data_IF_849428949594
#
_entry.id   IF_849428949594
#
_cell.length_a   1.000
_cell.length_b   1.000
_cell.length_c   1.000
_cell.angle_alpha   90.00
_cell.angle_beta   90.00
_cell.angle_gamma   90.00
#
_symmetry.space_group_name_H-M   'P 1'
#
loop_
_entity.id
_entity.type
_entity.pdbx_description
1 polymer ?
#
# COMPACT_ATOMS: atom_id res chain seq x y z
N UNK A 1 32.30 -16.39 88.62
CA UNK A 1 32.25 -14.98 88.47
C UNK A 1 32.92 -14.90 86.52
N UNK A 2 32.52 -15.37 85.69
CA UNK A 2 32.37 -15.13 84.43
C UNK A 2 32.29 -14.22 83.75
N UNK A 3 32.56 -13.54 83.35
CA UNK A 3 32.38 -12.22 82.40
C UNK A 3 32.34 -12.52 81.27
N UNK A 4 30.99 -12.42 80.14
CA UNK A 4 30.66 -12.35 78.86
C UNK A 4 30.75 -11.06 78.23
N UNK A 5 32.05 -10.84 77.12
CA UNK A 5 32.13 -10.15 76.65
C UNK A 5 30.59 -10.44 75.00
N UNK A 6 29.77 -9.03 74.94
CA UNK A 6 29.44 -9.31 73.88
C UNK A 6 30.30 -8.38 72.33
N UNK A 7 30.32 -9.39 71.62
CA UNK A 7 30.94 -8.52 70.27
C UNK A 7 29.79 -8.36 69.37
N UNK A 8 29.52 -7.18 69.29
CA UNK A 8 28.80 -6.45 68.48
C UNK A 8 29.05 -6.43 67.14
N UNK A 9 28.29 -7.62 65.97
CA UNK A 9 29.21 -7.19 64.61
C UNK A 9 28.24 -6.58 63.76
N UNK A 10 29.26 -5.87 63.36
CA UNK A 10 28.42 -4.69 62.18
C UNK A 10 28.77 -5.26 60.83
N UNK A 11 26.93 -5.62 60.25
CA UNK A 11 26.73 -5.97 59.17
C UNK A 11 26.70 -4.79 57.97
N UNK A 12 28.18 -4.24 57.18
CA UNK A 12 27.72 -3.31 56.32
C UNK A 12 27.49 -4.00 54.55
N UNK A 13 25.80 -3.46 54.55
CA UNK A 13 25.08 -4.12 54.03
C UNK A 13 25.82 -2.86 52.53
N UNK A 14 26.55 -3.58 51.69
CA UNK A 14 27.15 -3.07 50.69
C UNK A 14 25.51 -2.76 49.64
N UNK A 15 25.45 -1.30 49.48
CA UNK A 15 24.53 -1.06 48.60
C UNK A 15 24.78 -1.46 46.86
N UNK A 16 24.18 -2.10 46.31
CA UNK A 16 24.81 -2.17 45.04
C UNK A 16 24.37 -1.20 44.55
N UNK A 17 24.73 0.13 44.20
CA UNK A 17 23.53 1.11 43.24
C UNK A 17 24.24 0.75 41.93
N UNK A 18 22.75 -0.03 41.45
CA UNK A 18 22.49 0.09 39.84
C UNK A 18 22.25 1.45 39.35
N UNK A 19 23.82 1.28 38.17
CA UNK A 19 23.52 2.66 37.36
C UNK A 19 21.99 2.94 36.93
N UNK A 20 21.05 3.65 36.86
CA UNK A 20 20.03 4.07 36.27
C UNK A 20 20.37 4.61 34.95
N UNK A 21 19.83 3.01 34.31
CA UNK A 21 20.71 3.51 32.63
C UNK A 21 19.16 4.98 32.09
N UNK A 22 20.16 6.02 32.34
CA UNK A 22 18.99 7.06 31.74
C UNK A 22 19.16 7.09 30.29
N UNK A 23 18.02 6.42 29.78
CA UNK A 23 17.33 6.39 28.15
C UNK A 23 17.75 7.67 27.92
N UNK A 24 18.92 7.77 27.00
CA UNK A 24 19.46 8.70 25.93
C UNK A 24 18.28 8.75 25.47
N UNK A 25 17.20 9.69 25.67
CA UNK A 25 15.74 10.78 25.18
C UNK A 25 16.92 11.01 23.40
N UNK A 26 16.41 10.52 22.48
CA UNK A 26 17.16 10.23 21.31
C UNK A 26 16.75 11.90 20.80
N UNK A 27 18.05 12.55 20.90
CA UNK A 27 17.41 14.12 20.67
C UNK A 27 17.75 14.34 18.99
N UNK A 28 17.38 13.23 18.60
CA UNK A 28 16.71 13.42 16.72
C UNK A 28 15.48 13.46 16.66
N UNK A 29 15.04 14.49 17.18
CA UNK A 29 13.06 14.68 17.45
C UNK A 29 13.09 15.00 15.87
N UNK A 30 12.48 14.43 15.01
CA UNK A 30 12.25 15.19 13.54
C UNK A 30 11.72 16.40 13.60
N UNK A 31 12.22 17.41 12.93
CA UNK A 31 11.19 18.48 12.72
C UNK A 31 10.43 18.45 11.98
N UNK A 32 9.14 18.83 12.68
CA UNK A 32 8.10 18.91 11.57
C UNK A 32 8.32 20.19 11.04
N UNK A 33 8.04 20.33 9.43
CA UNK A 33 7.51 21.73 8.87
C UNK A 33 6.46 22.32 9.24
N UNK A 34 6.31 23.57 9.35
CA UNK A 34 4.64 23.79 9.05
C UNK A 34 4.45 23.48 7.80
N UNK A 35 2.83 22.92 7.82
CA UNK A 35 2.13 22.93 6.11
C UNK A 35 2.14 23.83 5.45
N UNK A 36 2.65 24.07 4.48
CA UNK A 36 2.61 24.77 3.32
C UNK A 36 1.84 24.03 2.11
N UNK A 37 1.00 24.97 1.36
CA UNK A 37 0.18 24.46 0.08
C UNK A 37 -0.82 23.50 0.61
N UNK A 38 -1.66 23.44 -0.62
CA UNK A 38 -2.68 22.46 -0.91
C UNK A 38 -2.67 21.09 0.17
N UNK A 39 -4.17 20.80 0.45
CA UNK A 39 -3.46 19.16 1.00
C UNK A 39 -3.56 18.13 -0.38
N UNK A 40 -2.50 17.44 -0.17
CA UNK A 40 -2.20 16.56 -1.00
C UNK A 40 -2.21 15.04 -0.34
N UNK A 41 -2.74 13.80 -1.09
CA UNK A 41 -2.99 12.41 -0.40
C UNK A 41 -2.38 11.76 -1.68
N UNK A 42 -1.87 10.40 -0.99
CA UNK A 42 -1.46 8.99 -1.96
C UNK A 42 -2.53 8.16 -1.24
N UNK A 43 -2.04 6.43 -1.81
CA UNK A 43 -2.22 5.45 -1.48
C UNK A 43 -3.83 5.09 -1.11
N UNK A 44 -4.68 5.74 -1.50
CA UNK A 44 -6.07 5.24 -1.73
C UNK A 44 -6.81 3.87 -2.05
N UNK A 45 -7.40 3.90 -0.85
CA UNK A 45 -8.43 2.67 -1.21
C UNK A 45 -9.78 2.43 -0.56
N UNK A 46 -10.98 2.19 -1.06
CA UNK A 46 -12.19 2.10 -0.49
C UNK A 46 -12.84 0.90 -0.65
N UNK A 47 -13.77 0.37 0.16
CA UNK A 47 -14.27 -0.41 0.03
C UNK A 47 -15.99 -0.32 0.25
N UNK A 48 -16.98 -0.33 -0.42
CA UNK A 48 -18.38 -0.03 -0.54
C UNK A 48 -19.01 -1.26 -0.07
N UNK A 49 -19.82 -1.10 0.58
CA UNK A 49 -20.95 -2.73 1.05
C UNK A 49 -21.84 -1.76 1.09
N UNK A 50 -22.50 -2.51 -0.02
CA UNK A 50 -23.90 -2.18 -0.63
C UNK A 50 -24.49 -2.76 0.69
N UNK A 51 -25.32 -2.24 1.24
CA UNK A 51 -26.79 -2.12 2.02
C UNK A 51 -28.34 -2.91 1.78
N UNK A 52 -29.05 -3.30 2.60
CA UNK A 52 -30.32 -3.27 1.86
C UNK A 52 -31.10 -2.47 0.41
N UNK A 53 -31.62 -2.98 -0.55
CA UNK A 53 -31.59 -2.09 -1.67
C UNK A 53 -32.97 -0.97 -1.22
N UNK A 54 -33.65 -0.93 -0.69
CA UNK A 54 -34.47 0.12 0.11
C UNK A 54 -34.63 1.04 0.42
N UNK A 55 -32.81 1.00 1.27
CA UNK A 55 -32.44 2.06 2.06
C UNK A 55 -31.71 2.73 1.08
N UNK A 56 -31.35 2.88 0.01
CA UNK A 56 -30.64 3.48 -0.97
C UNK A 56 -29.54 3.29 -0.35
N UNK A 57 -28.32 2.69 0.80
CA UNK A 57 -27.71 2.74 1.75
C UNK A 57 -26.28 2.22 0.89
N UNK A 58 -25.02 2.76 1.70
CA UNK A 58 -23.54 1.61 1.32
C UNK A 58 -22.94 2.48 2.87
N UNK A 59 -22.51 1.10 3.20
CA UNK A 59 -21.21 1.81 4.10
C UNK A 59 -19.66 1.91 3.73
N UNK A 60 -18.87 3.17 4.26
CA UNK A 60 -17.63 3.30 3.36
C UNK A 60 -16.51 3.28 4.15
N UNK A 61 -15.94 1.85 3.62
CA UNK A 61 -14.44 1.83 4.61
C UNK A 61 -13.32 2.72 3.58
N UNK A 62 -13.24 3.54 3.46
CA UNK A 62 -12.09 4.48 3.17
C UNK A 62 -10.62 4.67 4.00
N UNK A 63 -9.81 4.02 3.52
CA UNK A 63 -8.20 4.03 3.73
C UNK A 63 -7.88 5.15 2.78
N UNK A 64 -6.75 6.59 3.52
CA UNK A 64 -6.14 7.51 2.27
C UNK A 64 -4.64 7.80 3.54
N UNK A 65 -3.56 8.42 2.57
CA UNK A 65 -2.75 8.70 3.21
C UNK A 65 -2.64 10.40 3.05
N UNK A 66 -2.64 11.42 3.81
CA UNK A 66 -2.31 12.77 4.07
C UNK A 66 -0.66 12.40 3.62
N UNK A 67 -0.18 13.29 2.34
CA UNK A 67 1.19 13.61 2.14
C UNK A 67 1.91 15.04 2.66
N UNK A 68 1.07 16.07 2.70
CA UNK A 68 1.55 17.30 2.92
C UNK A 68 2.39 17.56 4.40
N UNK A 69 4.10 17.59 3.92
CA UNK A 69 4.75 17.55 5.30
C UNK A 69 4.03 18.35 6.24
N UNK A 70 3.83 18.43 7.14
CA UNK A 70 4.01 19.68 8.57
C UNK A 70 2.48 19.21 8.71
N UNK A 71 1.57 18.40 7.71
CA UNK A 71 -0.09 18.92 8.19
C UNK A 71 -0.61 17.86 9.71
N UNK A 72 -1.68 18.69 9.95
CA UNK A 72 -1.81 18.55 11.18
C UNK A 72 -3.64 17.90 11.30
N UNK A 73 -4.02 17.80 9.86
CA UNK A 73 -5.43 18.45 9.80
C UNK A 73 -5.11 17.02 8.45
N UNK A 74 -6.57 16.27 8.47
CA UNK A 74 -7.12 16.01 7.05
C UNK A 74 -8.00 16.28 6.62
N UNK A 75 -8.63 16.97 5.14
CA UNK A 75 -9.93 16.48 5.21
C UNK A 75 -10.76 16.26 4.03
N UNK A 76 -11.55 15.25 4.53
CA UNK A 76 -12.24 14.71 3.54
C UNK A 76 -13.63 14.98 2.97
N UNK A 77 -13.73 15.58 1.56
CA UNK A 77 -15.17 16.04 1.06
C UNK A 77 -16.37 14.89 0.91
N UNK A 78 -17.19 15.33 1.82
CA UNK A 78 -18.76 14.76 1.87
C UNK A 78 -19.40 14.72 0.62
N UNK A 79 -19.65 13.88 -0.17
CA UNK A 79 -20.05 13.99 -1.97
C UNK A 79 -21.70 14.98 -1.64
N UNK A 80 -21.70 15.78 -2.80
CA UNK A 80 -23.01 16.78 -3.12
C UNK A 80 -24.16 16.19 -2.98
N UNK A 81 -24.73 15.83 -2.58
CA UNK A 81 -26.45 15.26 -2.91
C UNK A 81 -25.93 13.80 -2.23
N UNK A 82 -25.00 13.52 -1.17
CA UNK A 82 -25.23 11.79 -0.42
C UNK A 82 -25.42 12.75 1.21
N UNK A 83 -26.29 12.24 2.24
CA UNK A 83 -26.03 12.25 3.54
C UNK A 83 -25.45 10.89 4.03
N UNK A 84 -24.44 11.73 4.85
CA UNK A 84 -23.05 10.52 5.87
C UNK A 84 -23.83 10.35 6.94
N UNK A 85 -23.86 9.59 7.50
CA UNK A 85 -23.93 9.26 8.80
C UNK A 85 -22.98 8.31 9.17
N UNK A 86 -22.90 7.80 11.00
CA UNK A 86 -22.18 6.25 11.90
C UNK A 86 -20.66 6.73 11.12
N UNK A 87 -19.99 7.88 11.49
CA UNK A 87 -18.86 8.16 10.95
C UNK A 87 -18.08 8.17 12.27
N UNK A 88 -16.96 7.23 11.86
CA UNK A 88 -15.55 7.29 12.65
C UNK A 88 -14.32 7.14 11.96
N UNK A 89 -13.37 7.46 12.63
CA UNK A 89 -11.75 7.90 11.79
C UNK A 89 -11.03 7.00 13.12
N UNK A 90 -10.16 6.71 12.89
CA UNK A 90 -9.00 5.93 13.52
C UNK A 90 -7.67 5.91 12.48
N UNK A 91 -7.11 6.38 13.19
CA UNK A 91 -5.66 6.41 13.01
C UNK A 91 -5.03 5.06 12.39
N UNK A 92 -4.43 4.79 11.17
CA UNK A 92 -4.52 3.30 10.91
C UNK A 92 -3.08 2.87 11.32
N UNK A 93 -2.10 3.38 11.64
CA UNK A 93 -0.85 3.08 12.47
C UNK A 93 -0.97 2.22 13.60
N UNK A 94 -1.49 2.72 14.31
CA UNK A 94 -1.99 2.34 15.92
C UNK A 94 -3.28 1.84 15.98
N UNK A 95 -4.28 2.00 15.53
CA UNK A 95 -5.53 1.93 15.75
C UNK A 95 -6.26 2.14 16.20
N UNK A 96 -5.78 3.50 16.53
CA UNK A 96 -6.81 4.55 17.74
C UNK A 96 -7.62 5.29 16.99
N UNK A 97 -8.87 5.74 17.73
CA UNK A 97 -9.96 6.63 16.93
C UNK A 97 -9.41 7.85 17.06
N UNK A 98 -9.33 8.92 16.16
CA UNK A 98 -8.93 9.93 15.97
C UNK A 98 -10.36 11.25 16.12
N UNK A 99 -9.91 12.26 16.63
CA UNK A 99 -11.13 13.21 16.87
C UNK A 99 -11.08 13.76 15.21
N UNK A 100 -12.22 13.95 14.70
CA UNK A 100 -13.39 14.71 13.71
C UNK A 100 -14.19 15.26 13.90
N UNK A 101 -14.70 16.40 12.90
CA UNK A 101 -15.55 17.02 13.20
C UNK A 101 -16.34 17.37 11.57
N UNK A 102 -17.73 17.72 11.22
CA UNK A 102 -17.99 18.12 10.06
C UNK A 102 -18.18 19.80 10.06
N UNK A 103 -17.02 19.68 8.75
CA UNK A 103 -17.57 21.63 8.74
C UNK A 103 -17.63 21.99 7.40
N UNK A 104 -18.28 23.25 7.17
CA UNK A 104 -18.67 23.76 5.94
C UNK A 104 -17.48 23.67 4.94
N UNK A 105 -17.79 23.99 3.94
CA UNK A 105 -16.07 24.71 2.68
C UNK A 105 -15.71 26.14 3.31
N UNK A 106 -16.65 26.76 3.74
CA UNK A 106 -16.20 28.14 4.27
C UNK A 106 -15.44 28.15 5.82
N UNK A 107 -15.71 27.10 6.87
CA UNK A 107 -14.68 26.93 7.72
C UNK A 107 -13.91 26.18 6.91
N UNK A 108 -13.56 25.11 6.07
CA UNK A 108 -12.29 24.60 5.39
C UNK A 108 -11.39 25.59 5.07
N UNK A 109 -11.72 26.51 4.46
CA UNK A 109 -11.02 27.62 3.76
C UNK A 109 -10.13 28.68 5.05
N UNK A 110 -10.14 28.59 6.31
CA UNK A 110 -9.51 28.99 7.01
C UNK A 110 -8.08 28.22 7.13
N UNK A 111 -8.28 27.40 6.65
CA UNK A 111 -6.96 26.16 6.82
C UNK A 111 -6.90 26.70 5.52
N UNK A 112 -4.75 26.72 5.96
CA UNK A 112 -4.44 27.24 4.40
C UNK A 112 -4.06 25.68 3.35
N UNK A 113 -4.45 24.59 4.32
CA UNK A 113 -4.80 23.11 3.71
C UNK A 113 -5.49 23.38 2.15
N UNK A 114 -6.35 23.98 2.92
CA UNK A 114 -7.73 23.98 1.97
C UNK A 114 -8.10 25.36 1.21
N UNK A 115 -7.52 26.39 1.06
CA UNK A 115 -7.63 27.47 0.14
C UNK A 115 -8.73 27.30 -0.63
N UNK A 116 -8.94 26.66 -1.27
CA UNK A 116 -9.62 26.11 -2.86
C UNK A 116 -10.71 25.30 -2.56
N UNK A 117 -11.30 25.02 -1.33
CA UNK A 117 -12.25 24.12 -0.80
C UNK A 117 -13.70 24.84 -1.44
N UNK A 118 -14.69 23.36 -1.91
CA UNK A 118 -15.69 24.35 -2.40
C UNK A 118 -16.71 24.80 -1.18
N UNK A 119 -16.86 25.95 -1.59
CA UNK A 119 -17.93 26.65 -0.52
C UNK A 119 -18.94 26.20 -0.47
N UNK A 120 -19.98 25.23 -1.17
CA UNK A 120 -21.49 24.36 -1.45
C UNK A 120 -21.08 23.29 -0.72
N UNK A 121 -19.88 22.50 -0.57
CA UNK A 121 -19.37 21.33 0.60
C UNK A 121 -19.68 21.44 1.91
N UNK A 122 -19.58 20.04 2.19
CA UNK A 122 -19.08 19.62 4.02
C UNK A 122 -17.70 18.92 3.39
N UNK A 123 -17.23 19.14 5.03
CA UNK A 123 -15.97 18.13 4.46
C UNK A 123 -15.60 17.75 6.20
N UNK A 124 -15.29 16.16 6.14
CA UNK A 124 -15.00 15.68 7.59
C UNK A 124 -13.64 16.20 7.73
N UNK A 125 -13.14 16.97 8.55
CA UNK A 125 -12.49 18.00 9.19
C UNK A 125 -11.33 16.67 10.20
N UNK A 126 -10.60 16.25 10.43
CA UNK A 126 -9.88 15.12 10.71
C UNK A 126 -8.20 15.40 11.52
N UNK A 127 -8.17 15.82 12.86
CA UNK A 127 -7.25 15.83 14.16
C UNK A 127 -6.12 14.70 13.42
N UNK A 128 -5.21 14.74 12.80
CA UNK A 128 -4.32 13.25 12.85
C UNK A 128 -3.50 13.03 14.10
N UNK A 129 -3.05 11.92 14.54
CA UNK A 129 -2.16 11.44 15.31
C UNK A 129 -0.85 12.30 15.71
N UNK A 130 -0.12 12.86 14.29
CA UNK A 130 0.78 13.37 14.64
C UNK A 130 1.00 13.97 13.04
N UNK A 131 1.76 14.91 13.01
CA UNK A 131 2.18 16.11 11.75
C UNK A 131 2.74 14.82 11.12
N UNK A 132 2.26 14.77 9.85
CA UNK A 132 2.75 14.44 8.80
C UNK A 132 4.62 14.64 8.95
N UNK A 133 4.99 13.56 8.76
CA UNK A 133 6.54 13.62 8.71
C UNK A 133 7.32 14.36 7.00
N UNK A 134 8.39 14.90 7.31
CA UNK A 134 9.21 15.11 5.92
C UNK A 134 9.08 13.77 5.32
N UNK A 135 9.24 13.63 3.95
CA UNK A 135 8.74 12.95 2.96
C UNK A 135 8.01 11.44 3.90
N UNK A 136 7.36 11.60 4.25
CA UNK A 136 6.36 10.43 5.25
C UNK A 136 4.60 10.84 4.60
N UNK A 137 4.18 10.00 5.99
CA UNK A 137 2.34 9.64 5.98
C UNK A 137 2.43 9.49 7.05
N UNK A 138 0.83 10.43 6.80
CA UNK A 138 -0.37 10.07 7.85
C UNK A 138 -1.35 9.32 7.68
N UNK A 139 -1.47 8.23 7.62
CA UNK A 139 -2.38 6.85 7.49
C UNK A 139 -3.56 7.25 7.95
N UNK A 140 -4.90 7.13 7.27
CA UNK A 140 -6.26 7.56 7.98
C UNK A 140 -7.27 6.52 7.46
N UNK A 141 -8.22 5.67 8.33
CA UNK A 141 -9.11 5.21 8.20
C UNK A 141 -10.57 5.83 8.75
N UNK A 142 -11.09 5.87 7.40
CA UNK A 142 -13.02 6.88 7.63
C UNK A 142 -13.61 5.86 7.22
N UNK A 143 -14.75 5.71 8.63
CA UNK A 143 -15.55 4.64 8.12
C UNK A 143 -16.87 5.54 8.10
N UNK A 144 -18.07 5.72 6.94
CA UNK A 144 -19.44 6.31 6.96
C UNK A 144 -20.39 5.00 6.64
N UNK A 145 -21.51 5.63 6.41
CA UNK A 145 -22.78 5.09 5.62
C UNK A 145 -22.95 6.51 5.16
N UNK A 146 -23.67 6.06 3.60
CA UNK A 146 -23.88 7.51 2.29
C UNK A 146 -25.27 6.86 1.89
N UNK A 147 -26.14 7.48 2.33
CA UNK A 147 -27.92 7.07 1.69
C UNK A 147 -27.44 8.29 0.40
N UNK A 148 -27.23 7.64 -0.71
CA UNK A 148 -27.53 7.93 -2.09
C UNK A 148 -28.59 7.40 -3.12
N UNK A 149 -29.29 7.47 -3.19
CA UNK A 149 -30.72 7.42 -4.22
C UNK A 149 -30.09 7.48 -5.64
N UNK A 150 -29.31 8.08 -5.91
CA UNK A 150 -28.91 8.53 -6.83
C UNK A 150 -27.94 7.38 -7.72
N UNK A 151 -26.91 7.09 -6.93
CA UNK A 151 -26.00 6.21 -7.12
C UNK A 151 -26.23 4.71 -6.70
N UNK A 152 -27.07 4.61 -5.63
CA UNK A 152 -27.64 3.35 -5.40
C UNK A 152 -29.03 2.99 -5.67
N UNK A 153 -29.71 2.16 -6.23
CA UNK A 153 -31.04 2.36 -6.53
C UNK A 153 -31.87 0.65 -6.95
N UNK A 154 -32.71 0.49 -7.13
CA UNK A 154 -33.45 -0.86 -7.80
C UNK A 154 -34.20 -0.20 -9.19
N UNK A 155 -34.24 -1.40 -9.98
CA UNK A 155 -34.92 -0.95 -11.46
C UNK A 155 -35.69 -2.40 -11.49
N UNK A 156 -36.58 -2.55 -12.80
CA UNK A 156 -37.12 -3.76 -12.81
C UNK A 156 -36.48 -5.05 -12.70
N UNK A 157 -35.00 -4.79 -13.32
CA UNK A 157 -34.12 -6.24 -13.53
C UNK A 157 -33.49 -6.30 -12.43
N UNK A 158 -33.53 -5.40 -11.19
CA UNK A 158 -32.29 -5.75 -9.72
C UNK A 158 -32.36 -4.65 -9.34
N UNK A 159 -30.99 -4.05 -8.60
CA UNK A 159 -29.87 -3.12 -8.16
C UNK A 159 -28.85 -2.75 -9.37
N UNK A 160 -28.89 -1.65 -8.81
CA UNK A 160 -27.67 -0.62 -9.73
C UNK A 160 -27.25 0.49 -8.76
N UNK A 161 -25.88 0.04 -9.01
CA UNK A 161 -24.87 0.64 -8.13
C UNK A 161 -23.94 1.71 -9.38
N UNK A 162 -24.36 2.86 -9.77
CA UNK A 162 -23.91 3.77 -10.61
C UNK A 162 -22.94 4.71 -10.15
N UNK A 163 -21.95 4.58 -9.95
CA UNK A 163 -21.36 5.80 -9.06
C UNK A 163 -19.41 5.96 -10.04
N UNK A 164 -19.31 6.75 -10.55
CA UNK A 164 -17.68 7.41 -10.79
C UNK A 164 -17.35 7.42 -10.22
N UNK A 165 -15.75 6.41 -9.82
CA UNK A 165 -15.00 7.10 -8.46
C UNK A 165 -13.27 7.18 -9.17
N UNK A 166 -13.52 8.19 -8.32
CA UNK A 166 -11.74 9.09 -8.54
C UNK A 166 -10.79 8.09 -8.00
N UNK A 167 -11.13 7.37 -6.64
CA UNK A 167 -10.25 6.43 -6.09
C UNK A 167 -9.51 5.27 -6.91
N UNK A 168 -8.80 5.27 -6.85
CA UNK A 168 -7.32 4.66 -7.88
C UNK A 168 -7.84 2.94 -7.21
N UNK A 169 -7.86 2.22 -6.24
CA UNK A 169 -7.98 0.49 -5.59
C UNK A 169 -10.13 0.71 -4.75
N UNK A 170 -10.30 0.37 -5.57
CA UNK A 170 -11.69 -0.07 -5.07
C UNK A 170 -12.30 -1.31 -4.52
N UNK A 171 -13.13 -1.60 -4.03
CA UNK A 171 -13.63 -2.92 -4.13
C UNK A 171 -15.62 -2.40 -3.63
N UNK A 172 -16.15 -3.46 -4.20
CA UNK A 172 -17.60 -3.31 -3.65
C UNK A 172 -18.35 -4.62 -3.66
N UNK A 173 -19.26 -4.63 -2.70
CA UNK A 173 -19.96 -5.61 -1.85
C UNK A 173 -21.18 -5.64 -2.21
N UNK A 174 -21.71 -6.60 -2.86
CA UNK A 174 -23.14 -6.96 -3.04
C UNK A 174 -23.95 -6.95 -1.89
N UNK A 175 -24.71 -6.90 -1.68
CA UNK A 175 -25.91 -7.37 -0.84
C UNK A 175 -26.46 -9.07 -0.49
N UNK A 176 -26.15 -9.50 0.36
CA UNK A 176 -26.94 -11.15 0.18
C UNK A 176 -27.84 -11.79 -0.68
N UNK A 177 -27.56 -12.17 -1.43
CA UNK A 177 -28.12 -13.03 -2.33
C UNK A 177 -28.36 -12.66 -3.91
N UNK A 178 -27.37 -11.46 -4.00
CA UNK A 178 -27.63 -11.13 -5.30
C UNK A 178 -25.99 -11.74 -6.55
N UNK A 179 -26.64 -11.66 -7.71
CA UNK A 179 -25.58 -12.03 -8.55
C UNK A 179 -25.40 -10.96 -9.40
N UNK A 180 -24.26 -10.72 -10.50
CA UNK A 180 -23.82 -9.41 -10.68
C UNK A 180 -24.19 -9.92 -12.43
N UNK A 181 -24.96 -9.53 -13.14
CA UNK A 181 -25.57 -9.17 -14.49
C UNK A 181 -24.92 -8.36 -15.12
N UNK A 182 -24.10 -7.27 -14.64
CA UNK A 182 -23.79 -6.72 -15.56
C UNK A 182 -22.87 -5.46 -15.06
N UNK A 183 -21.11 -5.22 -15.71
CA UNK A 183 -20.05 -4.62 -15.03
C UNK A 183 -19.12 -3.79 -16.35
N UNK A 184 -19.08 -2.45 -15.90
CA UNK A 184 -18.41 -1.50 -16.95
C UNK A 184 -16.92 -1.35 -16.69
N UNK A 185 -16.99 -1.90 -15.71
CA UNK A 185 -15.28 -1.47 -15.22
C UNK A 185 -14.53 -2.95 -15.19
N UNK A 186 -13.10 -3.54 -15.68
CA UNK A 186 -12.88 -4.85 -15.55
C UNK A 186 -12.31 -5.08 -14.07
N UNK A 187 -12.78 -5.92 -13.80
CA UNK A 187 -12.37 -6.45 -11.87
C UNK A 187 -12.53 -7.91 -11.92
N UNK A 188 -11.61 -7.83 -10.70
CA UNK A 188 -11.46 -9.39 -10.13
C UNK A 188 -13.08 -9.10 -9.36
N UNK A 189 -13.81 -10.56 -9.43
CA UNK A 189 -14.59 -10.99 -9.12
C UNK A 189 -14.46 -11.81 -7.86
N UNK A 190 -14.96 -11.98 -6.60
CA UNK A 190 -14.33 -12.61 -5.57
C UNK A 190 -15.61 -12.97 -4.40
N UNK A 191 -15.64 -13.55 -3.69
CA UNK A 191 -16.39 -14.42 -2.61
C UNK A 191 -15.46 -13.53 -1.27
N UNK A 192 -17.13 -13.13 -0.58
CA UNK A 192 -16.39 -12.72 0.68
C UNK A 192 -16.91 -14.16 1.39
N UNK A 193 -15.97 -13.96 2.90
CA UNK A 193 -16.38 -15.28 4.01
C UNK A 193 -17.38 -15.76 4.35
N UNK A 194 -18.37 -14.41 3.82
CA UNK A 194 -20.14 -14.39 4.28
C UNK A 194 -20.86 -14.99 3.18
N UNK A 195 -20.42 -15.49 1.90
CA UNK A 195 -20.82 -15.97 0.87
C UNK A 195 -21.30 -14.54 -0.16
N UNK A 196 -21.37 -13.54 0.55
CA UNK A 196 -21.51 -12.38 -0.26
C UNK A 196 -20.40 -12.16 -2.04
N UNK A 197 -20.78 -11.87 -2.88
CA UNK A 197 -20.40 -11.27 -3.81
C UNK A 197 -19.70 -10.06 -3.70
N UNK A 198 -18.19 -9.86 -4.76
CA UNK A 198 -17.56 -8.40 -4.80
C UNK A 198 -16.88 -8.19 -5.67
N UNK A 199 -16.38 -7.16 -5.82
CA UNK A 199 -15.62 -6.29 -7.13
C UNK A 199 -14.68 -5.76 -6.86
N UNK A 200 -13.64 -6.04 -7.62
CA UNK A 200 -12.72 -5.12 -6.88
C UNK A 200 -11.68 -4.91 -8.14
N UNK A 201 -10.95 -3.81 -8.15
CA UNK A 201 -10.16 -3.49 -9.36
C UNK A 201 -9.23 -2.37 -8.90
N UNK A 202 -8.28 -1.89 -9.75
CA UNK A 202 -7.43 -0.83 -9.84
C UNK A 202 -7.68 0.03 -10.82
N UNK A 203 -8.02 1.25 -10.73
CA UNK A 203 -8.28 2.38 -12.22
C UNK A 203 -6.69 3.09 -12.07
N UNK A 204 -5.97 3.11 -12.56
CA UNK A 204 -5.19 3.63 -12.60
C UNK A 204 -4.77 4.73 -13.95
N UNK A 205 -5.80 4.97 -14.65
CA UNK A 205 -6.26 5.97 -16.06
C UNK A 205 -6.43 7.62 -14.85
N UNK A 206 -6.48 8.68 -15.68
CA UNK A 206 -6.74 9.96 -15.36
C UNK A 206 -8.34 9.69 -15.45
N UNK A 207 -8.70 10.70 -14.28
CA UNK A 207 -9.84 11.30 -14.31
C UNK A 207 -10.93 9.68 -13.17
N UNK A 208 -12.20 9.60 -13.57
CA UNK A 208 -12.49 8.69 -12.69
C UNK A 208 -13.32 7.17 -13.43
N UNK A 209 -13.19 5.98 -12.65
CA UNK A 209 -13.58 4.92 -13.04
C UNK A 209 -15.16 5.16 -13.32
N UNK A 210 -15.41 5.14 -14.85
CA UNK A 210 -17.12 5.04 -15.01
C UNK A 210 -17.99 3.58 -14.02
N UNK A 211 -17.90 3.49 -13.39
CA UNK A 211 -18.30 2.36 -12.51
C UNK A 211 -20.14 2.21 -12.76
N UNK A 212 -20.60 1.24 -13.44
CA UNK A 212 -21.70 0.68 -13.27
C UNK A 212 -21.89 -1.02 -12.75
N UNK A 213 -22.66 -1.24 -11.61
CA UNK A 213 -22.91 -2.44 -11.47
C UNK A 213 -24.22 -2.85 -11.83
N UNK A 214 -24.85 -3.85 -12.55
CA UNK A 214 -26.00 -4.38 -12.31
C UNK A 214 -26.35 -5.61 -11.62
N UNK A 215 -27.40 -6.31 -10.67
CA UNK A 215 -27.34 -7.30 -10.14
C UNK A 215 -28.58 -7.49 -9.63
N UNK A 216 -29.15 -8.84 -9.63
CA UNK A 216 -30.35 -9.68 -9.73
C UNK A 216 -30.71 -10.76 -8.77
N UNK A 217 -31.30 -10.54 -7.59
CA UNK A 217 -31.97 -11.85 -6.89
C UNK A 217 -31.45 -12.93 -7.00
N UNK A 218 -30.52 -13.84 -7.05
CA UNK A 218 -30.07 -14.88 -6.63
C UNK A 218 -31.07 -16.21 -6.59
N UNK A 219 -32.26 -16.90 -7.98
CA UNK A 219 -33.09 -17.60 -7.36
C UNK A 219 -32.22 -18.91 -6.61
N UNK A 220 -33.15 -18.25 -4.99
CA UNK A 220 -32.75 -19.25 -3.92
C UNK A 220 -33.45 -21.05 -4.44
N UNK A 221 -32.77 -21.44 -5.01
CA UNK A 221 -33.12 -23.23 -4.76
C UNK A 221 -32.38 -23.26 -3.43
N UNK A 222 -33.47 -24.15 -2.44
CA UNK A 222 -33.38 -23.79 -1.11
C UNK A 222 -31.93 -24.99 -0.37
N UNK A 223 -30.68 -25.16 -1.17
CA UNK A 223 -29.79 -25.70 -0.70
C UNK A 223 -28.82 -24.66 -0.40
N UNK A 224 -28.20 -25.39 0.85
CA UNK A 224 -26.83 -24.93 1.86
C UNK A 224 -26.20 -23.91 0.67
N UNK A 225 -25.43 -22.95 1.24
CA UNK A 225 -24.33 -22.14 0.87
C UNK A 225 -23.57 -23.20 -0.32
N UNK A 226 -23.46 -22.52 -1.59
CA UNK A 226 -22.87 -23.46 -2.34
C UNK A 226 -21.51 -23.99 -1.86
N UNK A 227 -20.75 -24.55 -1.93
CA UNK A 227 -19.55 -24.59 -1.84
C UNK A 227 -18.94 -23.39 -2.47
N UNK A 228 -17.70 -22.71 -1.83
CA UNK A 228 -16.91 -21.29 -2.59
C UNK A 228 -16.95 -22.53 -3.53
N UNK A 229 -17.36 -21.46 -4.96
CA UNK A 229 -16.82 -22.11 -6.39
C UNK A 229 -15.84 -22.48 -7.04
N UNK A 230 -14.52 -22.11 -6.17
CA UNK A 230 -13.39 -22.36 -6.57
C UNK A 230 -12.43 -23.36 -5.92
N UNK A 231 -13.60 -24.07 -4.14
CA UNK A 231 -13.36 -24.79 -3.34
C UNK A 231 -12.99 -26.28 -4.38
N UNK A 232 -13.80 -26.56 -5.46
CA UNK A 232 -13.52 -27.65 -5.99
C UNK A 232 -13.04 -27.76 -7.70
N UNK A 233 -13.12 -26.40 -8.06
CA UNK A 233 -12.24 -25.83 -9.32
C UNK A 233 -10.98 -25.95 -9.66
N UNK A 234 -10.41 -27.24 -9.24
CA UNK A 234 -9.13 -27.59 -9.74
C UNK A 234 -8.65 -27.28 -11.17
N UNK A 235 -9.66 -27.56 -11.98
CA UNK A 235 -9.15 -27.75 -13.34
C UNK A 235 -8.74 -26.24 -14.18
N UNK A 236 -8.52 -25.17 -13.42
CA UNK A 236 -8.19 -24.07 -14.13
C UNK A 236 -7.21 -23.96 -13.17
N UNK A 237 -6.27 -24.93 -12.14
CA UNK A 237 -4.62 -25.11 -11.44
C UNK A 237 -4.34 -25.18 -12.61
N UNK A 238 -3.07 -24.37 -12.80
CA UNK A 238 -2.05 -24.39 -13.65
C UNK A 238 -1.44 -26.32 -13.32
N UNK A 239 -1.28 -26.80 -14.82
CA UNK A 239 -0.75 -28.17 -14.39
C UNK A 239 0.80 -27.98 -13.41
N UNK A 240 1.03 -27.01 -13.57
CA UNK A 240 2.56 -26.32 -12.87
C UNK A 240 2.39 -26.51 -10.80
N UNK A 241 2.69 -27.80 -10.69
CA UNK A 241 2.10 -28.11 -9.26
C UNK A 241 2.69 -27.42 -8.13
N UNK A 242 2.31 -27.41 -7.59
CA UNK A 242 2.35 -27.15 -6.02
C UNK A 242 1.48 -26.74 -5.10
N UNK A 243 1.03 -27.01 -4.24
CA UNK A 243 -0.17 -26.26 -3.28
C UNK A 243 -0.02 -24.80 -3.34
N UNK A 244 0.11 -24.43 -4.57
CA UNK A 244 -0.17 -23.10 -5.52
C UNK A 244 -1.14 -21.97 -4.57
N UNK A 245 -0.72 -21.39 -4.32
CA UNK A 245 -1.73 -20.26 -3.72
C UNK A 245 -2.48 -19.71 -4.37
N UNK A 246 -2.79 -20.16 -5.99
CA UNK A 246 -3.05 -19.99 -6.50
C UNK A 246 -4.93 -20.59 -6.42
N UNK A 247 -5.44 -21.05 -5.50
CA UNK A 247 -6.58 -21.73 -5.03
C UNK A 247 -6.84 -20.31 -3.74
N UNK A 248 -6.18 -19.55 -3.65
CA UNK A 248 -6.32 -18.91 -2.32
C UNK A 248 -6.46 -17.14 -3.58
N UNK A 249 -7.91 -17.07 -4.00
CA UNK A 249 -7.77 -15.86 -4.32
C UNK A 249 -8.13 -14.20 -3.89
N UNK A 250 -6.61 -13.99 -3.08
CA UNK A 250 -6.76 -12.46 -2.40
C UNK A 250 -7.50 -11.76 -3.36
N UNK A 251 -7.75 -10.37 -2.98
CA UNK A 251 -8.01 -9.06 -3.37
C UNK A 251 -6.78 -8.62 -3.79
N UNK A 252 -6.45 -8.79 -4.95
CA UNK A 252 -5.19 -8.08 -5.11
C UNK A 252 -5.47 -6.35 -5.36
N UNK A 253 -6.79 -5.61 -5.09
CA UNK A 253 -6.26 -4.24 -5.27
C UNK A 253 -6.10 -3.86 -4.00
N UNK A 254 -6.35 -4.64 -2.87
CA UNK A 254 -6.22 -4.10 -1.48
C UNK A 254 -4.80 -4.10 -1.05
N UNK A 255 -3.69 -5.37 -2.00
CA UNK A 255 -2.70 -5.39 -1.73
C UNK A 255 -1.55 -3.53 -1.82
N UNK A 256 -1.05 -3.34 -0.54
CA UNK A 256 -0.56 -2.33 -0.86
C UNK A 256 0.77 -2.02 -1.01
N UNK A 257 1.58 -3.31 -1.66
CA UNK A 257 2.78 -3.87 -2.12
C UNK A 257 2.68 -2.96 -3.24
N UNK A 258 3.43 -1.64 -3.33
CA UNK A 258 4.13 -1.32 -4.56
C UNK A 258 5.85 -1.04 -4.26
N UNK A 259 5.81 -1.40 -5.78
CA UNK A 259 7.48 -1.33 -6.35
C UNK A 259 7.49 -0.30 -7.72
N UNK A 260 8.62 0.34 -7.65
CA UNK A 260 8.72 1.29 -8.19
C UNK A 260 10.36 0.84 -8.83
N UNK A 261 10.60 0.91 -9.56
CA UNK A 261 11.65 0.69 -10.40
C UNK A 261 12.13 2.34 -11.54
N UNK A 262 13.49 2.54 -10.85
CA UNK A 262 14.10 3.46 -11.54
C UNK A 262 15.34 2.97 -12.71
N UNK A 263 15.28 2.83 -13.53
CA UNK A 263 16.41 2.40 -14.37
C UNK A 263 17.52 3.77 -14.90
N UNK A 264 18.40 3.20 -14.60
CA UNK A 264 19.47 4.02 -14.91
C UNK A 264 20.10 3.97 -16.21
N UNK A 265 21.30 4.55 -16.78
CA UNK A 265 21.75 4.22 -18.04
C UNK A 265 21.85 2.93 -18.14
N UNK A 266 21.28 1.80 -19.56
CA UNK A 266 21.65 0.57 -19.21
C UNK A 266 23.10 0.15 -19.46
N UNK A 267 23.83 0.33 -19.88
CA UNK A 267 25.37 0.32 -19.85
C UNK A 267 25.34 -0.35 -18.22
N UNK A 268 24.93 0.59 -17.38
CA UNK A 268 25.09 -0.04 -15.67
C UNK A 268 24.66 -1.11 -15.41
N UNK A 269 23.44 -1.64 -16.04
CA UNK A 269 22.87 -2.65 -15.76
C UNK A 269 22.25 -2.80 -14.53
N UNK A 270 21.95 -1.63 -14.32
CA UNK A 270 21.64 -1.05 -12.77
C UNK A 270 20.06 -0.07 -12.65
N UNK A 271 19.85 -0.20 -11.15
CA UNK A 271 18.31 0.51 -11.30
C UNK A 271 18.01 0.58 -10.00
N UNK A 272 17.78 2.02 -9.45
CA UNK A 272 17.59 1.94 -8.15
C UNK A 272 16.15 1.36 -8.24
N UNK A 273 15.58 1.09 -6.60
CA UNK A 273 14.17 1.23 -6.67
C UNK A 273 13.63 1.39 -5.20
N UNK A 274 12.44 1.59 -4.92
CA UNK A 274 11.71 1.54 -3.79
C UNK A 274 10.44 0.57 -3.36
N UNK A 275 10.24 0.36 -2.29
CA UNK A 275 9.11 -0.41 -2.42
C UNK A 275 8.47 -0.13 -0.81
N UNK A 276 7.37 -0.02 -0.95
CA UNK A 276 6.19 0.38 -0.01
C UNK A 276 5.51 -1.16 0.40
N UNK A 277 5.54 -1.36 1.78
CA UNK A 277 4.85 -2.16 2.13
C UNK A 277 4.71 -2.04 3.65
N UNK A 278 3.17 -2.42 3.86
CA UNK A 278 2.30 -2.22 5.28
C UNK A 278 2.27 -3.89 5.57
N UNK A 279 2.80 -3.81 7.03
CA UNK A 279 3.51 -5.06 7.95
C UNK A 279 2.16 -5.13 8.96
N UNK A 280 1.09 -6.04 9.26
CA UNK A 280 0.34 -5.84 10.04
C UNK A 280 -0.07 -6.95 11.11
N UNK A 281 0.23 -8.28 10.99
CA UNK A 281 0.47 -9.57 11.30
C UNK A 281 1.32 -9.32 12.51
N UNK A 282 0.48 -9.60 13.48
CA UNK A 282 1.17 -9.53 15.14
C UNK A 282 2.35 -10.90 15.35
N UNK A 283 3.02 -10.07 15.86
CA UNK A 283 4.51 -10.98 16.14
C UNK A 283 5.37 -11.13 15.20
N UNK A 284 5.22 -10.36 14.07
CA UNK A 284 6.61 -9.84 13.07
C UNK A 284 7.30 -8.96 13.53
N UNK A 285 8.28 -9.04 12.95
CA UNK A 285 9.24 -8.18 13.65
C UNK A 285 10.26 -7.99 12.90
N UNK A 286 10.27 -8.13 11.40
CA UNK A 286 11.28 -7.92 10.40
C UNK A 286 10.90 -8.08 9.31
N UNK A 287 11.14 -7.01 8.11
CA UNK A 287 11.21 -7.15 6.72
C UNK A 287 11.98 -8.07 5.86
N UNK A 288 12.15 -8.91 5.05
CA UNK A 288 13.07 -10.09 4.60
C UNK A 288 12.89 -9.62 3.09
N UNK A 289 14.11 -8.96 2.31
CA UNK A 289 14.21 -9.04 1.19
C UNK A 289 15.08 -10.27 0.48
N UNK A 290 14.36 -11.35 0.17
CA UNK A 290 15.38 -12.03 -0.84
C UNK A 290 16.07 -11.38 -2.11
N UNK A 291 17.91 -11.33 -2.04
CA UNK A 291 18.31 -10.92 -2.83
C UNK A 291 18.37 -12.24 -4.33
N UNK A 292 17.57 -11.86 -5.48
CA UNK A 292 17.36 -12.68 -6.78
C UNK A 292 18.93 -13.45 -6.87
N UNK A 293 19.18 -14.26 -7.44
CA UNK A 293 20.52 -15.16 -8.21
C UNK A 293 20.82 -14.91 -9.03
N UNK A 294 22.00 -13.84 -9.63
CA UNK A 294 22.48 -13.36 -10.58
C UNK A 294 22.33 -11.91 -10.43
N UNK A 295 22.13 -11.39 -9.68
CA UNK A 295 21.48 -9.85 -8.95
C UNK A 295 22.55 -9.78 -7.73
N UNK A 296 22.98 -8.30 -7.74
CA UNK A 296 23.61 -8.09 -6.70
C UNK A 296 22.61 -6.39 -5.98
N UNK A 297 22.88 -6.63 -5.01
CA UNK A 297 21.83 -5.69 -3.81
C UNK A 297 23.08 -4.74 -2.97
N UNK A 298 22.93 -3.30 -3.22
CA UNK A 298 23.28 -2.26 -2.46
C UNK A 298 22.72 -1.13 -2.12
N UNK A 299 23.18 -0.69 -1.02
CA UNK A 299 22.82 0.66 -0.55
C UNK A 299 21.35 0.82 -0.28
N UNK A 300 21.23 -0.18 0.74
CA UNK A 300 19.84 -0.73 0.71
C UNK A 300 19.56 0.56 2.31
N UNK A 301 18.50 1.04 2.41
CA UNK A 301 17.39 2.03 3.34
C UNK A 301 16.10 1.46 3.86
N UNK A 302 15.75 1.93 4.74
CA UNK A 302 14.50 2.17 5.34
C UNK A 302 14.31 2.38 6.47
N UNK A 303 12.80 3.19 6.15
CA UNK A 303 11.94 4.30 7.11
C UNK A 303 10.90 3.53 7.27
N UNK A 304 9.98 3.72 8.25
CA UNK A 304 9.06 3.74 8.85
C UNK A 304 7.85 5.25 7.80
N UNK A 305 7.22 5.11 7.24
CA UNK A 305 6.59 6.27 6.41
C UNK A 305 6.03 7.13 7.60
N UNK A 306 5.53 6.14 7.97
CA UNK A 306 3.90 7.51 9.57
C UNK A 306 4.83 7.86 10.40
N UNK A 307 6.04 7.69 10.62
CA UNK A 307 6.70 8.47 11.48
C UNK A 307 8.05 9.01 10.99
N UNK A 308 8.41 8.75 10.16
CA UNK A 308 10.15 8.94 9.78
C UNK A 308 10.98 8.87 10.45
N UNK A 309 11.05 7.42 10.81
CA UNK A 309 12.12 6.72 11.74
C UNK A 309 12.92 5.71 10.93
N UNK A 310 13.82 6.16 10.72
CA UNK A 310 14.96 5.77 10.08
C UNK A 310 14.98 4.37 10.76
N UNK A 311 14.94 3.18 10.13
CA UNK A 311 15.75 1.86 10.45
C UNK A 311 17.13 1.17 9.79
N UNK A 312 17.47 0.54 10.83
CA UNK A 312 18.57 -0.78 10.24
C UNK A 312 18.37 -1.48 9.46
N UNK A 313 18.99 -1.53 8.20
CA UNK A 313 19.51 -2.59 7.05
C UNK A 313 20.53 -3.93 7.46
N UNK A 314 20.64 -4.65 7.19
CA UNK A 314 21.17 -5.90 7.60
C UNK A 314 21.43 -6.92 6.47
N UNK A 315 22.45 -7.32 5.34
CA UNK A 315 22.37 -8.26 4.90
C UNK A 315 23.25 -9.30 5.48
N UNK A 316 22.30 -10.69 5.09
CA UNK A 316 22.96 -11.45 5.87
C UNK A 316 22.43 -12.72 5.00
N UNK A 317 22.95 -13.88 5.45
CA UNK A 317 22.11 -15.76 4.68
C UNK A 317 20.65 -15.89 5.34
N UNK A 318 20.01 -16.37 5.21
CA UNK A 318 18.78 -17.35 5.42
C UNK A 318 19.14 -17.82 6.81
N UNK A 319 20.16 -18.51 7.04
CA UNK A 319 20.51 -19.53 7.55
C UNK A 319 20.86 -18.27 9.20
N UNK A 320 21.89 -17.24 8.88
CA UNK A 320 21.97 -15.98 9.91
C UNK A 320 20.42 -15.74 10.58
N UNK A 321 19.77 -15.17 9.36
CA UNK A 321 18.05 -14.46 9.61
C UNK A 321 17.63 -15.07 10.27
N UNK A 322 17.39 -16.75 10.81
CA UNK A 322 16.93 -17.99 11.51
C UNK A 322 17.65 -18.03 12.87
N UNK A 323 19.16 -17.62 12.87
CA UNK A 323 19.56 -17.60 14.12
C UNK A 323 19.19 -16.26 15.18
N UNK A 324 19.61 -15.13 14.08
CA UNK A 324 19.16 -14.09 14.53
C UNK A 324 17.52 -13.97 15.40
N UNK A 325 16.85 -15.19 14.99
CA UNK A 325 15.39 -14.62 15.57
C UNK A 325 14.23 -13.73 14.94
N UNK A 326 15.06 -13.32 13.87
CA UNK A 326 14.52 -12.18 12.98
C UNK A 326 12.71 -13.06 12.39
N UNK A 327 11.47 -12.47 12.51
CA UNK A 327 10.66 -13.61 12.43
C UNK A 327 9.68 -11.90 11.26
N UNK A 328 9.78 -12.41 9.55
CA UNK A 328 9.36 -11.70 8.34
C UNK A 328 8.23 -12.78 8.12
N UNK A 329 7.52 -13.54 8.73
CA UNK A 329 6.31 -14.21 8.68
C UNK A 329 6.70 -15.54 7.34
N UNK A 330 7.43 -15.61 6.64
CA UNK A 330 7.88 -16.33 5.67
C UNK A 330 8.98 -16.70 5.86
N UNK A 331 9.53 -18.21 5.27
CA UNK A 331 10.63 -19.23 5.24
C UNK A 331 11.67 -18.33 4.52
N UNK A 332 12.58 -17.97 4.54
CA UNK A 332 14.07 -17.78 3.47
C UNK A 332 14.84 -19.05 3.94
N UNK A 333 15.48 -19.32 2.05
CA UNK A 333 16.40 -20.30 2.13
C UNK A 333 17.46 -20.32 2.92
N UNK A 334 18.20 -21.10 3.57
CA UNK A 334 19.29 -21.26 4.42
C UNK A 334 20.86 -20.44 3.89
N UNK A 335 20.71 -20.46 2.65
CA UNK A 335 22.03 -20.18 1.87
C UNK A 335 21.61 -19.19 0.86
N UNK A 336 20.21 -18.65 0.94
CA UNK A 336 19.64 -17.28 0.57
C UNK A 336 20.52 -16.06 1.09
N UNK A 337 20.74 -15.06 -0.07
CA UNK A 337 21.31 -13.54 0.25
C UNK A 337 19.91 -12.72 0.94
N UNK A 338 19.90 -11.87 2.12
CA UNK A 338 18.56 -11.34 2.38
C UNK A 338 19.12 -9.85 3.03
N UNK A 339 18.44 -9.07 2.31
CA UNK A 339 18.43 -8.17 3.50
C UNK A 339 17.66 -7.69 4.79
N UNK A 340 17.37 -7.53 5.53
CA UNK A 340 16.91 -8.22 6.33
C UNK A 340 16.33 -6.71 7.27
N UNK A 341 15.50 -6.00 7.39
CA UNK A 341 14.76 -4.95 7.86
C UNK A 341 14.24 -5.34 9.26
N UNK A 342 14.86 -5.14 10.57
CA UNK A 342 14.25 -5.17 11.89
C UNK A 342 13.64 -4.33 12.48
N UNK A 343 12.41 -4.26 13.01
CA UNK A 343 11.70 -3.31 13.67
C UNK A 343 10.88 -4.19 14.98
N UNK A 344 10.16 -3.21 15.63
CA UNK A 344 9.43 -3.46 17.00
C UNK A 344 8.23 -4.46 16.37
N UNK A 345 8.18 -5.83 17.37
CA UNK A 345 6.97 -6.67 16.93
C UNK A 345 5.56 -5.75 17.02
N UNK A 346 5.47 -6.15 15.88
CA UNK A 346 4.04 -5.85 15.46
C UNK A 346 2.70 -6.30 16.71
N UNK A 347 1.73 -5.22 17.47
CA UNK A 347 0.66 -5.69 18.06
C UNK A 347 -0.32 -5.84 17.17
N UNK A 348 -1.05 -6.78 17.62
CA UNK A 348 -2.62 -6.91 17.47
C UNK A 348 -3.71 -5.22 16.87
N UNK A 349 -3.87 -5.08 15.94
CA UNK A 349 -4.55 -3.97 15.65
C UNK A 349 -3.92 -2.58 15.56
N UNK A 350 -2.37 -3.03 15.46
CA UNK A 350 -1.40 -1.79 14.59
C UNK A 350 -0.93 -2.55 13.34
N UNK A 351 -0.05 -1.52 12.73
CA UNK A 351 0.51 -1.95 11.68
C UNK A 351 1.16 -0.42 11.23
N UNK A 352 2.49 -1.19 10.70
CA UNK A 352 3.83 -0.19 10.14
C UNK A 352 3.70 0.10 8.71
N UNK A 353 3.59 0.67 7.91
CA UNK A 353 4.23 0.94 6.58
C UNK A 353 5.60 1.19 6.66
N UNK A 354 5.89 0.64 5.78
CA UNK A 354 7.63 0.95 5.47
C UNK A 354 8.14 1.25 3.66
N UNK A 355 9.08 1.93 3.65
CA UNK A 355 9.38 2.32 2.37
C UNK A 355 11.35 1.55 2.27
N UNK A 356 11.63 1.00 1.69
CA UNK A 356 12.72 0.67 1.59
C UNK A 356 12.96 0.57 0.34
N UNK A 357 14.28 1.16 0.05
CA UNK A 357 15.02 1.33 -0.59
C UNK A 357 16.29 0.57 -1.21
N UNK A 358 16.63 0.21 -2.55
CA UNK A 358 17.95 -0.61 -2.72
C UNK A 358 18.26 -0.09 -4.37
N UNK A 359 19.22 -0.19 -4.52
CA UNK A 359 20.01 -0.41 -5.78
C UNK A 359 20.40 -1.99 -6.49
N UNK A 360 20.06 -2.65 -7.06
CA UNK A 360 20.02 -3.39 -8.16
C UNK A 360 21.22 -3.53 -9.27
N UNK A 361 21.96 -4.16 -9.13
CA UNK A 361 22.79 -4.68 -10.57
C UNK A 361 22.20 -5.91 -10.85
N UNK A 362 21.74 -5.91 -12.20
CA UNK A 362 21.16 -7.35 -12.35
C UNK A 362 20.99 -7.28 -14.31
N UNK A 363 22.49 -7.63 -14.82
CA UNK A 363 22.76 -8.00 -16.56
C UNK A 363 21.94 -8.67 -16.93
N UNK A 364 21.29 -9.67 -16.49
CA UNK A 364 20.70 -10.95 -16.83
C UNK A 364 18.96 -10.29 -17.26
N UNK A 365 18.63 -8.94 -16.18
CA UNK A 365 17.26 -8.68 -16.48
C UNK A 365 17.36 -7.06 -16.70
N UNK A 366 18.00 -6.36 -16.81
CA UNK A 366 19.07 -5.07 -17.39
C UNK A 366 19.86 -5.34 -18.13
N UNK A 367 19.88 -4.95 -19.70
CA UNK A 367 20.92 -4.73 -20.33
C UNK A 367 20.54 -3.52 -21.87
N UNK A 368 21.65 -3.25 -22.28
CA UNK A 368 21.64 -2.92 -23.47
C UNK A 368 21.56 -4.08 -25.02
N UNK A 369 20.87 -3.90 -26.18
CA UNK A 369 20.94 -4.75 -26.91
C UNK A 369 21.25 -4.15 -28.37
N UNK A 370 22.25 -3.68 -28.68
CA UNK A 370 22.60 -2.71 -29.94
C UNK A 370 21.72 -1.52 -29.40
N UNK A 371 21.28 -0.69 -29.94
CA UNK A 371 20.10 0.30 -29.59
C UNK A 371 19.46 0.20 -28.57
N UNK A 372 19.05 -1.24 -28.25
CA UNK A 372 17.63 -1.34 -27.74
C UNK A 372 18.13 -1.65 -26.28
N UNK A 373 16.91 -0.98 -25.10
CA UNK A 373 17.28 -1.16 -24.00
C UNK A 373 15.89 -2.39 -23.84
N UNK A 374 16.81 -3.35 -22.88
CA UNK A 374 16.31 -4.31 -22.71
C UNK A 374 15.64 -4.50 -21.15
N UNK A 375 14.34 -4.36 -20.46
CA UNK A 375 14.26 -5.01 -19.14
C UNK A 375 13.41 -6.23 -19.14
N UNK A 376 13.71 -6.92 -18.48
CA UNK A 376 13.10 -8.21 -18.42
C UNK A 376 13.04 -9.19 -17.02
N UNK A 377 11.96 -8.62 -16.87
CA UNK A 377 12.17 -9.25 -15.23
C UNK A 377 10.58 -9.97 -14.73
N UNK A 378 10.47 -11.09 -13.78
CA UNK A 378 9.01 -11.40 -13.21
C UNK A 378 8.76 -10.52 -12.07
N UNK A 379 7.31 -9.72 -12.45
CA UNK A 379 6.52 -8.97 -11.12
C UNK A 379 5.59 -9.91 -9.93
N UNK A 380 5.93 -9.92 -9.15
CA UNK A 380 5.48 -10.53 -8.00
C UNK A 380 4.34 -10.14 -7.37
N UNK A 381 4.58 -8.48 -7.11
CA UNK A 381 3.44 -7.58 -6.79
C UNK A 381 2.16 -7.07 -7.79
N UNK A 382 0.98 -7.14 -6.96
CA UNK A 382 0.43 -6.55 -7.78
C UNK A 382 0.41 -5.39 -8.51
N UNK A 383 0.88 -4.48 -8.25
CA UNK A 383 1.48 -2.61 -8.66
C UNK A 383 2.89 -2.84 -8.74
N UNK A 384 3.07 -2.76 -9.80
CA UNK A 384 4.91 -2.43 -10.30
C UNK A 384 4.72 -1.03 -11.38
N UNK A 385 5.46 -0.12 -11.09
CA UNK A 385 5.92 0.84 -12.17
C UNK A 385 7.71 0.99 -12.66
N UNK A 386 7.46 1.14 -13.50
CA UNK A 386 9.00 1.47 -14.21
C UNK A 386 9.39 2.67 -15.13
N UNK A 387 10.23 3.24 -14.46
CA UNK A 387 10.67 4.46 -15.11
C UNK A 387 12.10 4.17 -15.51
N UNK A 388 11.53 4.93 -17.32
CA UNK A 388 13.11 4.86 -18.34
C UNK A 388 13.91 5.77 -17.78
N UNK A 389 15.13 5.42 -18.13
CA UNK A 389 15.74 6.90 -18.12
C UNK A 389 15.97 8.06 -18.44
N UNK A 390 16.29 8.95 -18.58
CA UNK A 390 16.17 10.55 -19.08
C UNK A 390 16.61 10.46 -20.66
N UNK A 391 15.72 10.83 -21.34
CA UNK A 391 16.19 10.25 -23.20
C UNK A 391 15.11 9.26 -23.76
N UNK A 392 14.71 8.62 -23.03
CA UNK A 392 14.30 7.43 -23.69
C UNK A 392 13.02 7.14 -23.84
N UNK A 393 12.27 6.64 -24.79
CA UNK A 393 10.63 6.33 -25.19
C UNK A 393 11.05 4.75 -25.24
N UNK A 394 9.46 4.37 -24.94
CA UNK A 394 9.18 2.78 -24.67
C UNK A 394 8.92 1.95 -26.31
N UNK A 395 9.10 1.37 -26.74
CA UNK A 395 8.78 0.49 -27.87
C UNK A 395 8.04 -1.03 -28.30
N UNK A 396 7.81 -1.10 -26.50
CA UNK A 396 7.28 -2.30 -27.10
C UNK A 396 7.20 -2.96 -24.88
N UNK A 397 5.95 -2.88 -24.39
CA UNK A 397 5.64 -3.70 -23.19
C UNK A 397 5.12 -5.28 -23.65
N UNK A 398 5.52 -6.41 -23.01
CA UNK A 398 4.50 -7.39 -23.34
C UNK A 398 3.17 -7.54 -22.55
N UNK A 399 3.30 -6.71 -21.61
CA UNK A 399 1.58 -6.81 -20.46
C UNK A 399 1.13 -5.23 -20.72
N UNK A 400 -0.05 -5.22 -20.75
CA UNK A 400 -0.81 -4.13 -20.51
C UNK A 400 0.00 -2.75 -19.64
N UNK A 401 -0.05 -1.73 -19.22
CA UNK A 401 0.43 -0.61 -19.06
C UNK A 401 -0.42 0.63 -19.16
N UNK A 402 -0.35 1.70 -18.29
CA UNK A 402 -0.17 2.99 -18.75
C UNK A 402 1.07 3.55 -18.54
N UNK A 403 0.53 4.23 -19.49
CA UNK A 403 2.05 4.87 -19.64
C UNK A 403 1.92 6.72 -19.73
N UNK A 404 2.98 7.26 -18.26
CA UNK A 404 2.78 8.58 -18.36
C UNK A 404 4.58 9.71 -18.27
N UNK A 405 4.34 11.04 -18.69
CA UNK A 405 5.50 11.73 -18.72
C UNK A 405 5.70 12.18 -17.27
N UNK A 406 6.78 12.16 -16.68
CA UNK A 406 6.50 13.12 -15.31
C UNK A 406 7.46 13.91 -15.87
N UNK A 407 7.29 14.69 -14.73
CA UNK A 407 7.55 16.59 -14.63
C UNK A 407 9.22 16.28 -14.92
N UNK A 408 10.15 15.78 -14.74
CA UNK A 408 11.34 15.55 -15.62
C UNK A 408 11.43 14.71 -16.35
N UNK A 409 10.56 14.60 -17.64
CA UNK A 409 10.48 14.25 -19.16
C UNK A 409 10.94 12.66 -19.23
N UNK A 410 10.47 12.10 -17.62
CA UNK A 410 10.97 11.06 -17.87
C UNK A 410 9.48 9.83 -18.25
N UNK A 411 9.36 8.95 -18.89
CA UNK A 411 8.69 8.12 -19.49
C UNK A 411 8.31 7.29 -18.33
N UNK A 412 7.37 7.01 -17.83
CA UNK A 412 6.68 5.99 -16.54
C UNK A 412 5.58 5.28 -17.32
N UNK A 413 5.69 3.69 -16.89
CA UNK A 413 4.71 2.52 -17.22
C UNK A 413 4.56 2.45 -16.15
N UNK A 414 3.30 1.67 -15.62
CA UNK A 414 2.80 1.36 -14.37
C UNK A 414 1.47 0.30 -14.86
N UNK A 415 1.69 -0.83 -13.86
CA UNK A 415 1.52 -2.05 -14.26
C UNK A 415 0.63 -2.62 -13.62
N UNK A 416 -0.85 -3.45 -13.06
CA UNK A 416 -1.16 -3.70 -12.38
C UNK A 416 -1.77 -5.16 -12.90
N UNK A 417 -1.45 -6.26 -12.26
CA UNK A 417 -1.03 -7.59 -11.83
C UNK A 417 -2.27 -7.94 -11.46
N UNK A 418 -3.49 -8.45 -11.73
CA UNK A 418 -4.69 -9.20 -11.14
C UNK A 418 -4.90 -10.34 -10.60
N UNK A 419 -3.63 -10.88 -11.66
CA UNK A 419 -3.52 -12.98 -11.50
C UNK A 419 -2.31 -12.79 -9.67
N UNK A 420 -2.96 -13.94 -9.42
CA UNK A 420 -2.16 -14.64 -8.37
C UNK A 420 -0.28 -14.66 -8.27
N UNK A 421 -0.17 -15.24 -9.58
CA UNK A 421 1.30 -15.77 -9.77
C UNK A 421 1.79 -14.44 -10.12
N UNK A 422 3.36 -15.00 -9.74
CA UNK A 422 4.52 -13.36 -10.81
C UNK A 422 3.87 -13.43 -12.29
N UNK A 423 4.05 -12.15 -12.75
CA UNK A 423 4.19 -12.43 -14.78
C UNK A 423 5.13 -11.64 -15.22
N UNK A 424 5.77 -12.12 -16.07
CA UNK A 424 6.78 -12.29 -16.67
C UNK A 424 6.58 -11.00 -17.70
N UNK A 425 7.39 -9.64 -17.34
CA UNK A 425 7.23 -8.43 -17.99
C UNK A 425 8.64 -8.05 -18.76
N UNK A 426 8.24 -8.15 -20.34
CA UNK A 426 9.55 -7.64 -21.06
C UNK A 426 9.22 -5.96 -21.48
N UNK A 427 10.18 -4.97 -21.28
CA UNK A 427 9.85 -4.10 -21.67
C UNK A 427 11.17 -3.51 -22.56
N UNK A 428 11.00 -2.83 -23.58
CA UNK A 428 12.02 -2.48 -24.88
C UNK A 428 11.89 -0.79 -24.57
N UNK A 429 13.14 -0.14 -24.86
CA UNK A 429 13.26 1.40 -25.49
C UNK A 429 14.16 1.53 -26.19
N UNK A 430 14.12 2.86 -26.68
CA UNK A 430 15.39 3.66 -27.39
C UNK A 430 15.88 4.89 -26.98
N UNK A 431 16.74 5.07 -27.13
CA UNK A 431 17.26 6.32 -26.89
C UNK A 431 16.46 7.96 -28.27
N UNK A 432 15.96 8.67 -27.62
CA UNK A 432 15.65 9.38 -28.46
C UNK A 432 16.78 10.16 -29.50
N UNK A 433 16.68 10.42 -30.68
CA UNK A 433 17.88 11.19 -31.60
C UNK A 433 18.29 12.32 -31.11
N UNK A 434 17.52 13.17 -30.40
CA UNK A 434 18.03 14.86 -29.75
C UNK A 434 18.91 14.74 -28.51
N UNK A 435 18.90 13.54 -27.93
CA UNK A 435 19.55 13.68 -26.68
C UNK A 435 20.92 12.30 -27.08
N UNK A 436 21.30 12.27 -27.97
CA UNK A 436 23.00 11.99 -27.97
C UNK A 436 23.56 12.96 -28.03
N UNK A 437 24.32 12.91 -26.55
CA UNK A 437 25.60 13.65 -27.20
C UNK A 437 26.39 13.69 -28.27
N UNK A 438 26.82 15.26 -28.74
CA UNK A 438 27.44 14.88 -30.16
C UNK A 438 28.60 14.60 -29.65
N UNK A 439 29.43 13.70 -29.71
CA UNK A 439 30.83 13.03 -29.63
C UNK A 439 31.89 14.21 -29.73
N UNK A 440 32.56 14.16 -29.11
CA UNK A 440 33.14 15.46 -28.73
C UNK A 440 33.85 15.79 -30.19
N UNK A 441 34.09 16.83 -30.72
CA UNK A 441 34.49 17.05 -31.84
C UNK A 441 35.90 17.90 -31.12
N UNK A 442 36.94 16.79 -30.94
CA UNK A 442 38.17 17.35 -30.85
C UNK A 442 38.64 18.32 -32.05
N UNK A 443 38.68 19.31 -31.71
CA UNK A 443 39.98 20.24 -32.42
C UNK A 443 40.83 20.63 -32.08
#
# INVERSE_FOLDING_TARGET
MQKWTIVVSWAILAGSMVPAIHAQENANAIAYPSATGTQTEADEYTRYELLAPETASFKIYYEVTATTAGATSFYNPIRKGSEASDESVTDAMTGKPLHFEVVSGAQARQDPLMDHADLEMNYIKITLARPVPPHGQGRVIIVKTYKDPKSYFTDAAGIVFNRPLGIKRNKIVLPPGYEITGLTVPSQILTEPDGRLSISFLHAGGGEAPLVIHASKTAQTGKAALPHPFASARSWESPFTGPSERGRLNERAYGDRDIVYFLQTPETHSFSLYHDYTESRAGINSYANVVRTGSEASNPSAYIVDTGEQLKTLTMTGAAMTAAHYNAGETVEPEAEVVVIPFVPIVKGQSIRLRISETYTAPLSYRLDGDELIFDRSFGRPRNAVVLPAGWYVTASSIPSTVSKLPDGRIRLDYWDGAPEPVDVLLKARRRADTVPEAGSTR
#
